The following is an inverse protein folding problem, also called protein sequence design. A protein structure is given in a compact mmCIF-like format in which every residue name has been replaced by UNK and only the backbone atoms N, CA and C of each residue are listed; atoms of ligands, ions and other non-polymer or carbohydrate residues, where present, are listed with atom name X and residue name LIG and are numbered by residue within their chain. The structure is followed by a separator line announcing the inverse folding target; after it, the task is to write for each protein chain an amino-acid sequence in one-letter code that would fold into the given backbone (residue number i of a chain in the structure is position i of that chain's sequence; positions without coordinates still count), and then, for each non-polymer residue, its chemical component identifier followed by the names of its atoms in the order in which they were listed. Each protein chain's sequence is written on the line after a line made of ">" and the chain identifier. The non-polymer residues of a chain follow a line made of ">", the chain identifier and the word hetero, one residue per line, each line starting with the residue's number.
data_IF_468219072469
#
_entry.id   IF_468219072469
#
_cell.length_a   1.000
_cell.length_b   1.000
_cell.length_c   1.000
_cell.angle_alpha   90.00
_cell.angle_beta   90.00
_cell.angle_gamma   90.00
#
_symmetry.space_group_name_H-M   'P 1'
#
loop_
_entity.id
_entity.type
_entity.pdbx_description
1 polymer ?
#
# COMPACT_ATOMS: atom_id res chain seq x y z
N UNK A 1 -6.06 -7.28 11.99
CA UNK A 1 -5.62 -7.87 10.91
C UNK A 1 -6.38 -6.22 9.80
N UNK A 2 -5.36 -6.83 9.02
CA UNK A 2 -5.54 -5.12 7.93
C UNK A 2 -6.16 -6.18 6.53
N UNK A 3 -7.16 -5.34 5.68
CA UNK A 3 -7.60 -5.75 5.00
C UNK A 3 -7.37 -5.03 3.89
N UNK A 4 -7.00 -5.29 2.57
CA UNK A 4 -6.92 -4.31 1.43
C UNK A 4 -7.63 -4.68 0.34
N UNK A 5 -8.16 -3.91 -0.41
CA UNK A 5 -9.32 -4.12 -1.56
C UNK A 5 -8.74 -2.91 -2.77
N UNK A 6 -8.21 -3.39 -3.84
CA UNK A 6 -7.93 -3.31 -4.75
C UNK A 6 -9.20 -3.13 -6.30
N UNK A 7 -8.94 -2.06 -6.76
CA UNK A 7 -10.19 -1.70 -8.41
C UNK A 7 -9.30 -1.11 -9.30
N UNK A 8 -8.72 -1.88 -10.36
CA UNK A 8 -7.91 -1.22 -11.43
C UNK A 8 -9.31 -0.61 -12.37
N UNK A 9 -8.78 0.41 -12.41
CA UNK A 9 -9.55 1.09 -13.52
C UNK A 9 -8.81 1.89 -14.87
N UNK A 10 -7.74 1.31 -14.52
CA UNK A 10 -6.96 1.46 -16.01
C UNK A 10 -5.84 0.45 -15.92
N UNK A 11 -5.24 0.39 -17.01
CA UNK A 11 -3.41 -0.37 -16.75
C UNK A 11 -2.74 0.27 -16.14
N UNK A 12 -3.00 1.87 -15.20
CA UNK A 12 -1.87 2.57 -15.00
C UNK A 12 -2.47 2.77 -13.57
N UNK A 13 -3.69 2.99 -13.12
CA UNK A 13 -3.99 3.34 -11.59
C UNK A 13 -4.80 2.36 -11.34
N UNK A 14 -4.55 2.45 -10.09
CA UNK A 14 -5.06 1.82 -8.99
C UNK A 14 -5.77 2.24 -7.65
N UNK A 15 -7.08 2.15 -7.12
CA UNK A 15 -7.45 2.25 -5.86
C UNK A 15 -8.34 1.61 -5.48
N UNK A 16 -8.01 1.66 -3.60
CA UNK A 16 -8.56 0.82 -2.79
C UNK A 16 -9.16 1.34 -1.50
N UNK A 17 -9.05 0.78 -0.64
CA UNK A 17 -9.42 0.91 0.68
C UNK A 17 -8.98 -0.28 1.71
N UNK A 18 -8.37 0.36 2.90
CA UNK A 18 -8.20 -0.89 3.67
C UNK A 18 -8.70 -0.43 5.59
N UNK A 19 -8.42 -1.39 6.15
CA UNK A 19 -9.10 -1.28 7.87
C UNK A 19 -8.78 -2.40 8.46
N UNK A 20 -8.75 -2.13 9.66
CA UNK A 20 -8.03 -3.14 10.29
C UNK A 20 -7.13 -2.56 11.60
N UNK A 21 -6.62 -2.99 12.84
CA UNK A 21 -5.94 -2.65 13.39
C UNK A 21 -6.06 -1.70 14.23
N UNK A 22 -5.33 -0.36 14.11
CA UNK A 22 -5.22 0.79 14.58
C UNK A 22 -6.65 1.84 13.76
N UNK A 23 -6.48 0.88 12.11
CA UNK A 23 -6.96 1.95 11.46
C UNK A 23 -8.25 1.71 11.10
N UNK A 24 -9.38 2.40 11.34
CA UNK A 24 -11.03 2.50 11.29
C UNK A 24 -11.12 2.44 9.74
N UNK A 25 -10.61 3.36 9.00
CA UNK A 25 -10.93 3.27 7.57
C UNK A 25 -9.74 4.41 6.93
N UNK A 26 -9.36 3.35 5.34
CA UNK A 26 -8.56 4.31 4.62
C UNK A 26 -8.39 3.97 3.58
N UNK A 27 -8.40 5.28 2.27
CA UNK A 27 -8.27 4.91 1.41
C UNK A 27 -6.87 5.01 0.54
N UNK A 28 -6.38 4.60 -0.45
CA UNK A 28 -5.67 4.51 -1.30
C UNK A 28 -5.85 5.13 -2.74
N UNK A 29 -4.44 5.75 -3.16
CA UNK A 29 -4.54 5.90 -4.70
C UNK A 29 -3.38 5.40 -5.38
N UNK A 30 -2.64 5.05 -6.34
CA UNK A 30 -1.47 4.37 -6.13
C UNK A 30 -1.27 4.32 -8.25
N UNK A 31 -0.90 4.73 -9.12
CA UNK A 31 0.20 4.72 -10.06
C UNK A 31 1.15 3.38 -10.47
N UNK A 32 1.15 2.89 -11.56
CA UNK A 32 1.58 1.78 -12.07
C UNK A 32 2.70 2.30 -13.28
N UNK A 33 4.05 2.08 -13.22
CA UNK A 33 4.83 2.08 -14.10
C UNK A 33 5.11 0.88 -14.97
N UNK A 34 5.64 0.83 -16.44
CA UNK A 34 5.60 0.01 -17.59
C UNK A 34 6.94 -1.15 -16.36
N UNK A 35 7.23 -1.10 -15.54
CA UNK A 35 7.72 -1.93 -14.99
C UNK A 35 7.18 -2.79 -13.59
N UNK A 36 6.28 -2.23 -12.97
CA UNK A 36 4.98 -2.71 -12.20
C UNK A 36 5.48 -2.51 -11.01
N UNK A 37 6.36 -1.13 -10.74
CA UNK A 37 7.18 0.11 -10.14
C UNK A 37 5.31 0.75 -9.42
N UNK A 38 5.06 0.62 -8.19
CA UNK A 38 4.10 1.61 -7.76
C UNK A 38 4.28 2.66 -6.62
N UNK A 39 3.79 3.56 -7.08
CA UNK A 39 3.77 5.09 -6.30
C UNK A 39 2.49 5.32 -5.71
N UNK A 40 2.28 5.60 -4.52
CA UNK A 40 0.94 5.15 -3.36
C UNK A 40 1.12 6.39 -2.86
N UNK A 41 -0.09 6.98 -3.15
CA UNK A 41 -0.75 8.14 -1.72
C UNK A 41 -2.09 7.28 -0.91
N UNK A 42 -1.42 7.64 -0.13
CA UNK A 42 -2.78 6.95 1.26
C UNK A 42 -3.28 7.62 2.42
N UNK A 43 -4.30 7.34 3.20
CA UNK A 43 -4.42 8.03 4.14
C UNK A 43 -5.95 7.34 4.91
N UNK A 44 -6.03 7.69 6.24
CA UNK A 44 -7.03 7.00 6.67
C UNK A 44 -7.24 7.50 8.16
N UNK A 45 -8.40 7.04 8.75
CA UNK A 45 -8.71 7.38 10.42
C UNK A 45 -8.83 6.42 10.90
N UNK A 46 -7.44 6.90 12.27
CA UNK A 46 -7.15 5.83 13.31
C UNK A 46 -8.15 5.99 14.07
N UNK A 47 -7.79 4.90 15.22
CA UNK A 47 -9.30 4.86 16.37
C UNK A 47 -9.37 5.56 16.87
N UNK A 48 -8.50 6.47 17.11
CA UNK A 48 -8.38 7.53 18.38
C UNK A 48 -8.61 9.01 17.39
N UNK A 49 -9.50 8.80 16.08
CA UNK A 49 -10.02 9.82 15.82
C UNK A 49 -9.31 11.29 14.62
N UNK A 50 -7.92 10.71 14.89
CA UNK A 50 -7.02 11.64 14.03
C UNK A 50 -6.74 10.64 12.52
N UNK A 51 -6.77 12.17 11.56
CA UNK A 51 -6.44 11.22 9.95
C UNK A 51 -4.83 11.50 9.94
N UNK A 52 -4.43 10.28 9.65
CA UNK A 52 -3.24 10.20 8.69
C UNK A 52 -2.89 9.68 7.43
N UNK A 53 -1.86 10.56 6.67
CA UNK A 53 -1.68 10.49 5.09
C UNK A 53 -0.25 9.91 5.20
N UNK A 54 0.42 9.51 4.09
CA UNK A 54 1.73 8.83 3.61
C UNK A 54 1.27 8.34 2.32
N UNK A 55 2.96 8.44 1.60
CA UNK A 55 2.96 7.88 0.71
C UNK A 55 4.00 6.32 0.81
N UNK A 56 4.20 6.14 -0.51
CA UNK A 56 4.86 4.83 -0.44
C UNK A 56 5.17 4.35 -2.09
N UNK A 57 6.62 4.10 -1.51
CA UNK A 57 7.05 3.33 -3.25
C UNK A 57 7.42 1.92 -3.08
N UNK A 58 6.96 1.41 -4.10
CA UNK A 58 7.14 -0.40 -4.23
C UNK A 58 8.08 -1.01 -5.39
N UNK A 59 8.44 -1.73 -5.06
CA UNK A 59 8.91 -2.26 -6.19
C UNK A 59 8.63 -3.91 -6.25
N UNK A 60 8.30 -4.49 -7.53
CA UNK A 60 7.98 -6.07 -7.78
C UNK A 60 9.58 -6.34 -7.84
N UNK A 61 9.26 -8.00 -7.36
CA UNK A 61 10.52 -8.72 -7.22
C UNK A 61 9.67 -10.12 -7.24
N UNK A 62 9.93 -11.04 -8.88
CA UNK A 62 9.63 -11.97 -8.81
C UNK A 62 10.26 -13.33 -8.20
N UNK A 63 9.84 -14.07 -7.09
CA UNK A 63 10.48 -15.26 -6.83
C UNK A 63 10.44 -16.66 -7.61
N UNK A 64 10.94 -17.30 -7.47
CA UNK A 64 11.62 -18.85 -8.40
C UNK A 64 10.02 -19.48 -8.08
N UNK A 65 8.90 -19.27 -7.40
CA UNK A 65 8.04 -19.85 -7.97
C UNK A 65 6.80 -19.34 -8.56
N UNK A 66 6.89 -18.50 -8.72
CA UNK A 66 6.19 -17.45 -9.83
C UNK A 66 5.76 -16.38 -8.83
N UNK A 67 5.72 -16.35 -7.37
CA UNK A 67 4.64 -15.70 -6.44
C UNK A 67 5.60 -14.60 -6.05
N UNK A 68 4.87 -12.59 -6.02
CA UNK A 68 6.19 -11.51 -6.07
C UNK A 68 6.23 -11.53 -4.88
N UNK A 69 7.03 -10.52 -4.53
CA UNK A 69 7.82 -9.90 -3.43
C UNK A 69 7.76 -8.57 -3.65
N UNK A 70 6.91 -7.78 -2.74
CA UNK A 70 7.07 -6.13 -3.08
C UNK A 70 8.30 -5.79 -1.77
N UNK A 71 8.91 -4.84 -2.34
CA UNK A 71 9.70 -4.13 -1.36
C UNK A 71 9.26 -2.64 -1.17
N UNK A 72 8.60 -2.33 -0.21
CA UNK A 72 7.99 -0.94 -0.13
C UNK A 72 8.61 -0.26 0.83
N UNK A 73 8.92 1.27 0.09
CA UNK A 73 9.55 2.12 1.32
C UNK A 73 8.00 3.25 1.47
N UNK A 74 8.14 3.87 2.96
CA UNK A 74 7.10 4.26 3.47
C UNK A 74 7.58 5.63 4.22
N UNK A 75 6.15 6.76 3.98
CA UNK A 75 6.63 7.69 5.17
C UNK A 75 5.45 8.37 4.81
N UNK A 76 5.36 9.22 6.14
CA UNK A 76 3.80 9.92 6.58
C UNK A 76 4.20 11.55 5.84
N UNK A 77 3.03 11.86 5.88
CA UNK A 77 3.13 13.20 5.08
C UNK A 77 2.35 14.59 5.47
N UNK A 78 1.84 14.49 6.85
CA UNK A 78 0.79 15.02 7.41
C UNK A 78 1.54 15.51 8.47
N UNK A 79 2.98 15.56 8.78
CA UNK A 79 3.23 16.24 9.84
C UNK A 79 4.10 15.39 11.12
N UNK A 80 3.34 13.91 10.98
CA UNK A 80 3.47 12.52 11.77
C UNK A 80 5.04 12.10 11.12
N UNK A 81 5.60 12.02 12.45
CA UNK A 81 6.90 11.58 11.97
C UNK A 81 7.48 10.01 11.80
N UNK A 82 8.17 9.67 10.89
CA UNK A 82 8.38 8.11 10.50
C UNK A 82 8.29 7.70 9.22
N UNK A 83 9.49 6.93 8.77
CA UNK A 83 9.34 6.58 7.63
C UNK A 83 9.81 4.94 8.02
N UNK A 84 9.85 4.28 7.04
CA UNK A 84 10.41 3.18 6.60
C UNK A 84 10.24 1.88 5.57
N UNK A 85 10.78 0.62 5.65
CA UNK A 85 10.76 0.04 4.15
C UNK A 85 10.56 -1.28 4.98
N UNK A 86 9.16 -2.30 4.17
CA UNK A 86 8.48 -3.27 4.76
C UNK A 86 8.96 -4.16 3.55
N UNK A 87 9.04 -5.42 3.50
CA UNK A 87 8.67 -6.87 2.59
C UNK A 87 7.25 -7.32 2.43
N UNK A 88 6.40 -7.27 0.96
CA UNK A 88 5.14 -7.91 1.47
C UNK A 88 5.26 -9.20 0.21
N UNK A 89 4.96 -10.35 0.84
CA UNK A 89 5.10 -11.35 -0.09
C UNK A 89 3.44 -12.01 -0.47
N UNK A 90 3.44 -12.68 -1.72
CA UNK A 90 2.31 -13.17 -2.34
C UNK A 90 1.95 -14.57 -1.60
N UNK A 91 1.15 -14.66 -0.72
CA UNK A 91 0.78 -16.26 -0.13
C UNK A 91 0.30 -17.14 -1.18
N UNK A 92 1.40 -18.14 -1.38
CA UNK A 92 1.12 -19.77 -2.39
C UNK A 92 -0.51 -20.04 -2.21
N UNK A 93 -1.09 -20.62 -3.08
CA UNK A 93 -2.30 -21.37 -2.41
C UNK A 93 -3.46 -20.27 -2.34
N UNK A 94 -3.40 -19.14 -2.81
CA UNK A 94 -4.74 -18.25 -2.57
C UNK A 94 -4.94 -17.87 -3.68
#
# INVERSE_FOLDING_TARGET
>A
MEERRFTITSVTTLFGTYAGGSVVFGTLLAKVDAFGNLEMRYQHVSIDGNFKSGCCQSRPESLPDGRLRLHEWWQWTDGAEGQGSSIVEEVSGQ
#
